data_IF_473681487216
#
_entry.id   IF_473681487216
#
_cell.length_a   1.000
_cell.length_b   1.000
_cell.length_c   1.000
_cell.angle_alpha   90.00
_cell.angle_beta   90.00
_cell.angle_gamma   90.00
#
_symmetry.space_group_name_H-M   'P 1'
#
loop_
_entity.id
_entity.type
_entity.pdbx_description
1 polymer ?
#
# COMPACT_ATOMS: atom_id res chain seq x y z
N UNK A 1 3.57 22.56 17.44
CA UNK A 1 4.53 22.85 16.10
C UNK A 1 3.25 22.65 14.64
N UNK A 2 2.82 23.91 14.37
CA UNK A 2 2.06 23.84 13.22
C UNK A 2 2.72 23.55 11.55
N UNK A 3 2.70 22.05 11.26
CA UNK A 3 3.24 22.06 10.23
C UNK A 3 2.43 21.88 8.73
N UNK A 4 2.16 23.58 8.55
CA UNK A 4 0.96 24.09 7.42
C UNK A 4 1.98 23.87 6.42
N UNK A 5 1.49 22.63 5.93
CA UNK A 5 1.16 22.48 4.38
C UNK A 5 -0.36 22.85 4.24
N UNK A 6 -0.62 23.55 3.56
CA UNK A 6 -2.14 23.83 3.48
C UNK A 6 -2.65 22.37 2.74
N UNK A 7 -2.79 21.25 3.49
CA UNK A 7 -3.72 20.60 2.89
C UNK A 7 -5.24 21.02 2.02
N UNK A 8 -5.31 21.49 1.03
CA UNK A 8 -6.72 21.83 0.28
C UNK A 8 -7.09 20.41 0.45
N UNK A 9 -8.53 20.26 -0.07
CA UNK A 9 -9.46 19.28 -0.29
C UNK A 9 -8.83 18.46 -1.53
N UNK A 10 -7.72 19.15 -2.39
CA UNK A 10 -6.72 18.82 -3.68
C UNK A 10 -6.09 17.63 -3.46
N UNK A 11 -5.12 18.51 -2.66
CA UNK A 11 -3.98 17.74 -2.18
C UNK A 11 -4.52 16.67 -1.13
N UNK A 12 -5.31 16.45 -0.03
CA UNK A 12 -5.87 15.27 0.27
C UNK A 12 -6.12 14.07 -0.86
N UNK A 13 -7.12 14.77 -1.68
CA UNK A 13 -7.27 13.23 -2.62
C UNK A 13 -6.33 12.62 -3.54
N UNK A 14 -4.94 13.29 -3.89
CA UNK A 14 -3.95 13.31 -4.33
C UNK A 14 -2.85 12.87 -3.37
N UNK A 15 -2.81 12.50 -2.25
CA UNK A 15 -1.77 11.87 -0.80
C UNK A 15 -2.71 10.91 -0.63
N UNK A 16 -3.81 10.96 -0.80
CA UNK A 16 -4.51 9.52 -0.86
C UNK A 16 -4.47 8.56 -2.12
N UNK A 17 -4.04 9.23 -3.57
CA UNK A 17 -4.15 7.94 -4.18
C UNK A 17 -2.88 6.85 -4.53
N UNK A 18 -1.82 7.26 -3.69
CA UNK A 18 -1.18 6.11 -4.07
C UNK A 18 -1.32 5.02 -2.92
N UNK A 19 -1.99 5.49 -2.37
CA UNK A 19 -2.08 3.77 -1.45
C UNK A 19 -3.31 3.22 -2.27
N UNK A 20 -3.48 3.26 -3.09
CA UNK A 20 -4.03 2.51 -4.47
C UNK A 20 -2.87 1.09 -4.74
N UNK A 21 -1.87 1.81 -4.53
CA UNK A 21 -0.75 0.60 -5.27
C UNK A 21 -0.40 -0.54 -3.97
N UNK A 22 -0.33 -0.25 -2.53
CA UNK A 22 -0.17 -1.14 -1.70
C UNK A 22 -1.61 -1.98 -1.15
N UNK A 23 -2.48 -1.57 -1.56
CA UNK A 23 -3.96 -2.06 -1.78
C UNK A 23 -3.96 -3.18 -2.90
N UNK A 24 -3.57 -2.55 -4.35
CA UNK A 24 -3.64 -3.97 -5.08
C UNK A 24 -2.35 -4.75 -4.85
N UNK A 25 -1.36 -5.03 -4.39
CA UNK A 25 -0.19 -5.30 -3.88
C UNK A 25 -0.62 -6.15 -2.47
N UNK A 26 -1.30 -5.54 -1.84
CA UNK A 26 -2.17 -7.00 -1.24
C UNK A 26 -3.33 -7.57 -1.14
N UNK A 27 -3.70 -7.74 -2.15
CA UNK A 27 -5.08 -8.33 -2.91
C UNK A 27 -4.58 -9.89 -2.78
N UNK A 28 -3.48 -10.56 -3.43
CA UNK A 28 -2.90 -11.46 -3.60
C UNK A 28 -2.64 -12.10 -1.97
N UNK A 29 -3.05 -11.49 -1.31
CA UNK A 29 -2.86 -12.35 0.34
C UNK A 29 -3.82 -12.73 0.63
N UNK A 30 -5.31 -12.07 0.17
CA UNK A 30 -6.60 -12.31 0.76
C UNK A 30 -7.12 -13.64 -0.10
N UNK A 31 -6.40 -13.99 -1.46
CA UNK A 31 -7.16 -15.30 -1.60
C UNK A 31 -7.77 -16.41 -0.78
N UNK A 32 -7.22 -16.67 0.21
CA UNK A 32 -8.15 -17.67 1.04
C UNK A 32 -8.89 -16.95 1.50
N UNK A 33 -9.25 -15.62 2.29
CA UNK A 33 -10.22 -14.84 2.88
C UNK A 33 -11.22 -15.42 1.78
N UNK A 34 -10.86 -14.56 0.71
CA UNK A 34 -12.22 -14.67 -0.55
C UNK A 34 -12.95 -15.45 -0.78
N UNK A 35 -11.78 -16.78 -0.72
CA UNK A 35 -12.27 -18.40 -1.20
C UNK A 35 -13.55 -18.50 -0.03
N UNK A 36 -13.33 -18.39 0.94
CA UNK A 36 -13.77 -18.73 2.35
C UNK A 36 -14.92 -18.04 2.52
N UNK A 37 -14.87 -16.46 1.68
CA UNK A 37 -16.13 -15.63 2.39
C UNK A 37 -16.11 -14.91 1.39
N UNK A 38 -17.41 -15.55 -0.07
CA UNK A 38 -17.60 -15.01 -1.19
C UNK A 38 -17.59 -13.67 -1.23
N UNK A 39 -18.52 -13.35 -0.54
CA UNK A 39 -19.52 -12.20 -0.17
C UNK A 39 -18.68 -11.02 -0.14
N UNK A 40 -17.13 -11.06 -0.03
CA UNK A 40 -15.98 -10.07 0.47
C UNK A 40 -15.83 -9.84 -1.42
N UNK A 41 -15.91 -10.83 -2.11
CA UNK A 41 -15.29 -9.83 -3.03
C UNK A 41 -16.36 -9.02 -3.66
N UNK A 42 -17.85 -9.20 -3.08
CA UNK A 42 -18.27 -7.80 -3.70
C UNK A 42 -17.59 -5.94 -3.35
N UNK A 43 -16.78 -6.45 -2.80
CA UNK A 43 -15.45 -5.33 -2.19
C UNK A 43 -14.71 -4.77 -3.23
N UNK A 44 -14.14 -5.92 -4.05
CA UNK A 44 -13.58 -5.72 -4.80
C UNK A 44 -14.21 -5.22 -6.51
N UNK A 45 -15.44 -5.19 -6.28
CA UNK A 45 -15.99 -4.90 -7.80
C UNK A 45 -15.85 -3.57 -8.47
N UNK A 46 -15.92 -1.75 -7.54
CA UNK A 46 -15.33 -1.24 -8.06
C UNK A 46 -13.81 -0.99 -8.31
N UNK A 47 -12.77 -2.12 -7.55
CA UNK A 47 -11.37 -1.88 -7.97
C UNK A 47 -11.34 -3.19 -9.28
N UNK A 48 -12.01 -3.80 -9.55
CA UNK A 48 -12.03 -4.65 -10.57
C UNK A 48 -11.16 -4.34 -11.92
N UNK A 49 -11.40 -2.99 -12.44
CA UNK A 49 -11.36 -3.09 -13.29
C UNK A 49 -9.29 -2.43 -13.77
N UNK A 50 -9.22 -1.42 -12.47
CA UNK A 50 -7.89 -1.37 -11.82
C UNK A 50 -6.81 -2.56 -11.88
N UNK A 51 -7.55 -3.48 -11.38
CA UNK A 51 -6.96 -4.76 -11.10
C UNK A 51 -6.55 -5.37 -12.47
N UNK A 52 -7.05 -5.63 -13.10
CA UNK A 52 -7.60 -6.02 -14.50
C UNK A 52 -5.97 -5.32 -15.24
N UNK A 53 -6.02 -4.00 -15.09
CA UNK A 53 -4.67 -3.41 -15.97
C UNK A 53 -3.82 -3.87 -15.21
N UNK A 54 -3.58 -3.71 -14.01
CA UNK A 54 -2.47 -4.02 -12.62
C UNK A 54 -2.01 -5.48 -13.22
N UNK A 55 -2.32 -6.62 -13.16
CA UNK A 55 -2.11 -7.40 -13.38
C UNK A 55 -1.96 -7.89 -14.71
N UNK A 56 -2.79 -7.49 -15.48
CA UNK A 56 -2.44 -7.47 -16.84
C UNK A 56 -1.59 -7.23 -17.43
N UNK A 57 -0.32 -6.54 -16.96
CA UNK A 57 1.17 -5.97 -17.24
C UNK A 57 2.23 -6.41 -16.83
N UNK A 58 3.02 -7.15 -17.02
CA UNK A 58 4.25 -7.65 -16.44
C UNK A 58 5.10 -6.33 -15.67
N UNK A 59 5.37 -6.92 -14.40
CA UNK A 59 6.07 -5.87 -13.09
C UNK A 59 5.06 -4.31 -13.34
N UNK A 60 3.94 -4.47 -13.49
CA UNK A 60 3.27 -2.98 -13.06
C UNK A 60 3.05 -2.77 -11.81
N UNK A 61 3.14 -3.32 -10.74
CA UNK A 61 3.85 -3.09 -9.52
C UNK A 61 5.24 -2.13 -9.48
N UNK A 62 6.12 -2.87 -9.85
CA UNK A 62 7.74 -1.88 -9.85
C UNK A 62 7.37 -0.70 -11.30
N UNK A 63 6.62 -0.89 -12.32
CA UNK A 63 6.72 0.46 -12.62
C UNK A 63 5.90 1.84 -12.04
N UNK A 64 4.48 1.18 -11.09
CA UNK A 64 3.61 1.82 -10.80
C UNK A 64 5.14 2.78 -9.21
N UNK A 65 5.55 2.23 -9.10
CA UNK A 65 6.46 2.04 -7.37
C UNK A 65 7.59 3.09 -8.53
N UNK A 66 7.75 2.79 -9.60
CA UNK A 66 9.32 3.71 -10.15
C UNK A 66 8.49 5.12 -10.37
N UNK A 67 7.38 5.27 -11.16
CA UNK A 67 6.68 6.19 -11.34
C UNK A 67 6.09 7.52 -10.30
N UNK A 68 5.93 6.40 -9.18
CA UNK A 68 5.35 7.41 -8.34
C UNK A 68 6.52 8.22 -7.13
N UNK A 69 7.74 7.03 -7.06
CA UNK A 69 9.00 7.68 -6.47
C UNK A 69 9.53 8.71 -8.01
N UNK A 70 9.56 8.60 -8.82
CA UNK A 70 10.72 9.66 -9.65
C UNK A 70 9.83 11.14 -9.88
N UNK A 71 8.41 10.84 -10.18
CA UNK A 71 7.51 11.82 -10.59
C UNK A 71 7.23 12.49 -9.07
N UNK A 72 6.50 11.90 -8.00
CA UNK A 72 5.94 12.84 -7.12
C UNK A 72 6.99 12.88 -5.70
N UNK A 73 7.68 11.74 -5.12
CA UNK A 73 7.92 11.44 -4.22
C UNK A 73 9.58 12.29 -4.29
N UNK A 74 10.19 12.41 -5.65
CA UNK A 74 11.61 13.26 -6.10
C UNK A 74 11.26 14.36 -6.56
N UNK A 75 10.35 15.16 -6.85
CA UNK A 75 9.62 16.22 -7.29
C UNK A 75 9.33 17.01 -6.20
N UNK A 76 10.39 17.79 -6.13
CA UNK A 76 10.19 18.99 -4.92
C UNK A 76 9.23 20.40 -5.32
N UNK A 77 8.81 20.26 -6.32
CA UNK A 77 7.66 21.59 -6.47
C UNK A 77 5.94 20.26 -6.10
N UNK A 78 6.39 19.17 -5.66
CA UNK A 78 4.91 18.85 -5.34
C UNK A 78 5.26 19.17 -3.65
N UNK A 79 3.67 19.44 -2.96
CA UNK A 79 3.83 19.43 -1.93
C UNK A 79 4.39 18.22 -0.50
N UNK A 80 4.87 18.76 0.17
CA UNK A 80 5.52 17.78 1.27
C UNK A 80 4.48 16.56 2.14
N UNK A 81 2.97 16.91 2.02
CA UNK A 81 2.06 16.47 2.54
C UNK A 81 1.94 15.55 1.49
N UNK A 82 1.90 15.48 -0.05
CA UNK A 82 1.91 14.38 -0.75
C UNK A 82 2.52 13.43 -1.13
N UNK A 83 4.08 13.84 -0.93
CA UNK A 83 5.53 13.47 -0.87
C UNK A 83 5.61 12.57 0.11
N UNK A 84 4.87 13.15 1.56
CA UNK A 84 4.73 12.21 2.27
C UNK A 84 4.05 10.53 2.37
N UNK A 85 3.13 10.75 2.19
CA UNK A 85 1.94 9.76 1.80
C UNK A 85 2.49 8.84 0.32
N UNK A 86 3.34 9.18 -0.40
CA UNK A 86 3.50 8.72 -1.57
C UNK A 86 4.82 7.87 -1.09
N UNK A 87 5.16 8.23 -0.17
CA UNK A 87 6.68 7.76 0.03
C UNK A 87 6.27 6.40 1.31
N UNK A 88 5.26 6.73 2.02
CA UNK A 88 4.81 5.82 3.07
C UNK A 88 4.04 4.37 2.43
N UNK A 89 3.41 4.94 0.95
CA UNK A 89 2.20 3.94 0.46
C UNK A 89 3.48 3.06 -0.21
N UNK A 90 4.53 3.80 -0.77
CA UNK A 90 5.61 3.18 -1.76
C UNK A 90 6.41 2.19 -0.96
N UNK A 91 6.53 2.59 0.33
CA UNK A 91 7.29 1.71 1.67
C UNK A 91 6.42 0.28 1.82
N UNK A 92 5.24 0.78 1.80
CA UNK A 92 4.24 -0.57 2.67
C UNK A 92 4.42 -1.64 1.05
N UNK A 93 3.86 -1.13 0.13
CA UNK A 93 3.98 -1.76 -1.09
C UNK A 93 5.92 -3.14 -1.07
N UNK A 94 6.70 -2.22 -0.99
CA UNK A 94 8.19 -2.79 -0.68
C UNK A 94 7.65 -3.92 0.45
N UNK A 95 7.64 -3.67 1.40
CA UNK A 95 7.33 -4.49 2.70
C UNK A 95 6.18 -5.95 2.14
N UNK A 96 5.27 -5.30 1.52
CA UNK A 96 4.47 -6.22 0.53
C UNK A 96 5.09 -7.52 -0.34
N UNK A 97 6.09 -6.66 -1.12
CA UNK A 97 6.53 -7.38 -1.93
C UNK A 97 7.49 -8.53 -1.22
N UNK A 98 8.10 -8.08 -0.09
CA UNK A 98 9.23 -8.24 0.55
C UNK A 98 8.48 -9.85 1.03
N UNK A 99 7.79 -9.74 1.84
CA UNK A 99 6.53 -10.75 2.49
C UNK A 99 6.41 -11.45 1.27
N UNK A 100 5.71 -11.43 0.47
CA UNK A 100 5.34 -12.35 -0.92
C UNK A 100 6.19 -13.48 -1.36
N UNK A 101 7.73 -12.40 -1.12
CA UNK A 101 9.17 -13.42 -1.33
C UNK A 101 9.44 -14.12 -0.39
N UNK A 102 9.18 -13.81 0.94
CA UNK A 102 9.60 -15.02 1.71
C UNK A 102 8.78 -15.80 2.13
N UNK A 103 7.38 -15.37 1.74
CA UNK A 103 6.51 -16.72 1.86
C UNK A 103 6.43 -17.69 0.67
N UNK A 104 6.71 -16.76 -0.06
CA UNK A 104 6.72 -18.15 -1.63
C UNK A 104 7.93 -18.91 -1.33
N UNK A 105 9.07 -18.30 -1.71
CA UNK A 105 10.01 -18.74 -2.11
C UNK A 105 11.08 -19.75 -0.96
N UNK A 106 10.92 -18.79 0.20
CA UNK A 106 11.71 -19.37 1.84
C UNK A 106 10.45 -20.36 2.83
N UNK A 107 9.12 -20.38 2.58
CA UNK A 107 8.10 -20.26 3.59
C UNK A 107 7.40 -21.50 3.19
N UNK A 108 6.88 -21.33 1.76
CA UNK A 108 5.67 -22.64 1.22
C UNK A 108 6.46 -23.70 0.50
N UNK A 109 7.70 -24.06 0.47
CA UNK A 109 8.64 -25.13 0.18
C UNK A 109 8.98 -26.10 1.66
N UNK A 110 8.87 -25.60 2.88
CA UNK A 110 8.82 -26.13 4.09
C UNK A 110 7.78 -26.09 5.23
N UNK A 111 6.81 -25.12 4.32
CA UNK A 111 5.58 -25.09 5.67
C UNK A 111 3.94 -25.94 4.53
N UNK A 112 4.34 -26.13 3.52
CA UNK A 112 3.53 -25.76 2.31
C UNK A 112 2.25 -25.39 2.69
N UNK A 113 0.84 -25.84 2.13
CA UNK A 113 -0.41 -25.28 2.28
C UNK A 113 -1.65 -24.90 3.16
N UNK A 114 -0.85 -25.30 4.51
CA UNK A 114 -1.26 -26.03 5.68
C UNK A 114 -1.64 -24.99 6.52
N UNK A 115 -2.56 -24.93 7.21
CA UNK A 115 -3.66 -23.72 8.11
C UNK A 115 -2.32 -22.23 8.68
N UNK A 116 -1.14 -22.60 9.15
CA UNK A 116 -0.21 -21.86 8.66
C UNK A 116 0.30 -20.63 8.29
N UNK A 117 0.38 -21.43 6.60
CA UNK A 117 0.78 -20.55 5.43
C UNK A 117 -1.04 -19.60 5.23
N UNK A 118 -1.86 -20.16 5.50
CA UNK A 118 -3.57 -19.31 4.98
C UNK A 118 -3.12 -17.97 6.46
N UNK A 119 -2.80 -18.82 7.46
CA UNK A 119 -2.85 -17.60 8.62
C UNK A 119 -1.78 -16.54 8.47
N UNK A 120 -0.87 -16.81 7.98
CA UNK A 120 0.16 -16.02 7.41
C UNK A 120 -0.48 -14.60 6.13
N UNK A 121 -1.08 -15.27 5.09
CA UNK A 121 -1.44 -14.43 4.10
C UNK A 121 -3.00 -14.06 4.73
N UNK A 122 -3.46 -14.71 5.71
CA UNK A 122 -4.19 -13.58 6.25
C UNK A 122 -4.28 -12.11 6.95
N UNK A 123 -3.07 -12.92 7.51
CA UNK A 123 -2.35 -12.11 8.68
C UNK A 123 -1.75 -10.59 8.26
N UNK A 124 -1.34 -10.68 7.08
CA UNK A 124 -0.72 -9.98 6.05
C UNK A 124 -1.68 -9.60 5.43
N UNK A 125 -2.63 -9.87 4.48
CA UNK A 125 -3.70 -9.20 3.86
C UNK A 125 -4.46 -8.07 4.86
N UNK A 126 -5.29 -8.54 6.33
CA UNK A 126 -5.75 -7.94 6.87
C UNK A 126 -5.01 -6.46 7.41
N UNK A 127 -3.61 -6.68 7.76
CA UNK A 127 -2.70 -5.70 8.18
C UNK A 127 -2.71 -5.01 7.16
N UNK A 128 -2.77 -5.35 5.96
CA UNK A 128 -2.40 -4.04 4.60
C UNK A 128 -3.94 -3.42 4.68
N UNK A 129 -4.84 -3.72 5.05
CA UNK A 129 -6.19 -3.37 4.81
C UNK A 129 -5.96 -2.22 5.73
N UNK A 130 -5.55 -2.77 7.37
CA UNK A 130 -5.76 -1.71 8.63
C UNK A 130 -5.22 -0.31 8.20
N UNK A 131 -3.85 -0.77 7.42
CA UNK A 131 -2.60 0.27 7.10
C UNK A 131 -2.90 1.03 6.13
N UNK A 132 -3.76 0.75 5.28
CA UNK A 132 -4.31 1.29 3.98
C UNK A 132 -5.56 2.47 4.66
N UNK A 133 -6.06 2.00 5.23
CA UNK A 133 -7.67 2.25 5.67
C UNK A 133 -6.91 3.61 6.52
N UNK A 134 -6.51 3.34 7.41
CA UNK A 134 -6.08 4.17 8.70
C UNK A 134 -5.03 5.10 7.61
N UNK A 135 -4.16 4.87 6.66
CA UNK A 135 -3.78 6.01 6.09
C UNK A 135 -4.58 6.87 5.00
N UNK A 136 -5.47 6.06 4.71
CA UNK A 136 -6.66 7.00 3.83
C UNK A 136 -6.72 8.00 4.68
N UNK A 137 -7.67 7.53 6.06
CA UNK A 137 -8.65 8.35 6.84
C UNK A 137 -8.07 9.30 7.43
N UNK A 138 -6.76 9.26 7.40
CA UNK A 138 -5.46 10.45 8.38
C UNK A 138 -5.39 11.59 7.34
N UNK A 139 -5.43 11.07 6.12
CA UNK A 139 -5.01 11.73 4.65
C UNK A 139 -6.03 12.42 4.39
N UNK A 140 -7.63 11.92 4.76
CA UNK A 140 -8.56 12.70 4.27
C UNK A 140 -9.06 13.49 5.68
N UNK A 141 -8.86 13.45 6.89
CA UNK A 141 -8.71 14.47 7.78
C UNK A 141 -7.36 15.71 7.42
N UNK A 142 -7.05 15.66 6.27
CA UNK A 142 -5.38 16.45 6.22
C UNK A 142 -4.00 16.00 7.43
N UNK A 143 -3.94 15.09 7.72
CA UNK A 143 -3.45 14.90 9.14
C UNK A 143 -2.20 13.51 8.13
N UNK A 144 -1.21 13.68 8.85
CA UNK A 144 -0.23 12.72 8.43
C UNK A 144 -0.52 11.07 9.03
N UNK A 145 -0.51 10.27 8.14
CA UNK A 145 -0.71 9.17 8.94
C UNK A 145 0.61 8.61 9.48
N UNK A 146 0.61 8.48 10.45
CA UNK A 146 1.58 7.83 11.72
C UNK A 146 1.51 6.59 11.98
N UNK A 147 2.09 5.34 11.12
CA UNK A 147 2.92 3.80 11.47
C UNK A 147 3.97 3.97 11.73
N UNK A 148 3.80 2.95 13.20
CA UNK A 148 5.05 3.19 13.79
C UNK A 148 6.30 2.86 13.10
N UNK A 149 7.52 3.10 13.15
CA UNK A 149 8.14 2.72 11.94
C UNK A 149 8.51 2.69 10.94
N UNK A 150 7.16 2.66 10.47
CA UNK A 150 6.96 2.89 8.98
C UNK A 150 7.05 4.86 8.39
N UNK A 151 6.83 5.61 9.22
CA UNK A 151 6.92 6.81 9.27
C UNK A 151 8.19 7.42 9.41
N UNK A 152 8.76 6.72 10.41
CA UNK A 152 9.94 7.08 10.38
C UNK A 152 11.01 6.75 9.51
N UNK A 153 10.83 5.54 8.73
CA UNK A 153 11.64 5.63 7.50
C UNK A 153 11.50 6.48 6.35
N UNK A 154 10.17 7.00 6.45
CA UNK A 154 9.24 7.93 5.40
C UNK A 154 10.27 9.07 5.68
N UNK A 155 10.34 9.66 7.00
CA UNK A 155 10.79 11.02 7.37
C UNK A 155 12.53 10.88 6.58
N UNK A 156 13.05 9.42 6.98
CA UNK A 156 14.66 9.40 6.86
C UNK A 156 15.11 9.82 5.24
N UNK A 157 13.67 9.47 4.06
CA UNK A 157 14.36 9.33 2.87
C UNK A 157 13.64 10.51 2.27
N UNK A 158 12.68 11.61 2.86
CA UNK A 158 12.59 12.50 2.32
C UNK A 158 13.55 13.70 2.97
N UNK A 159 14.04 14.50 2.27
CA UNK A 159 14.76 15.92 2.74
C UNK A 159 14.03 16.88 2.83
N UNK A 160 14.26 17.45 4.20
CA UNK A 160 13.18 18.80 4.71
C UNK A 160 13.38 19.58 3.54
#
# INVERSE_FOLDING_TARGET
MTWRGSSTPLDRVYASLPYLLPLLDGIPFGQVLFAQFPVLNALLLPITPLLAIYHGFPFASLIIFFAVFLLVVRNDNIPYFIRFNAMQAILLSIILALCGIVLNLALAPILGGGLLMQTLYNVIFLGTIAAVVYSIAQTAMGRFAEIPTLSDAVYMQLPR
#
